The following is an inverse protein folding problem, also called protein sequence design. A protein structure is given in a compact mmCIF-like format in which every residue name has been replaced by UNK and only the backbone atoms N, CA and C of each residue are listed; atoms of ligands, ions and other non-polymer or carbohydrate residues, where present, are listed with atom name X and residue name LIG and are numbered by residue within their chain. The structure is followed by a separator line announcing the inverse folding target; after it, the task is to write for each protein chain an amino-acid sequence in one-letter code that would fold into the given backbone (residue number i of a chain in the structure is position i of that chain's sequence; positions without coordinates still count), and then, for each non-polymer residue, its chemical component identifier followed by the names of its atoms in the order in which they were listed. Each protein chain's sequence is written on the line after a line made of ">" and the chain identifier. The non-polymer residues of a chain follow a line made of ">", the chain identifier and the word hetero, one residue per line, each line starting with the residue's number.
data_IF_474669066727
#
_entry.id   IF_474669066727
#
_cell.length_a   1.000
_cell.length_b   1.000
_cell.length_c   1.000
_cell.angle_alpha   90.00
_cell.angle_beta   90.00
_cell.angle_gamma   90.00
#
_symmetry.space_group_name_H-M   'P 1'
#
loop_
_entity.id
_entity.type
_entity.pdbx_description
1 polymer ?
#
# COMPACT_ATOMS: atom_id res chain seq x y z
N UNK A 1 22.57 -12.75 -7.47
CA UNK A 1 21.56 -12.71 -6.92
C UNK A 1 20.92 -12.29 -5.74
N UNK A 2 19.55 -11.37 -5.65
CA UNK A 2 19.70 -10.21 -4.18
C UNK A 2 18.20 -11.89 -3.50
N UNK A 3 18.43 -11.76 -2.26
CA UNK A 3 17.88 -13.21 -1.45
C UNK A 3 16.72 -12.79 -0.36
N UNK A 4 16.76 -11.39 -0.23
CA UNK A 4 15.52 -11.15 0.81
C UNK A 4 14.16 -10.77 0.03
N UNK A 5 13.17 -10.61 0.62
CA UNK A 5 11.88 -10.88 -0.25
C UNK A 5 11.10 -9.49 0.09
N UNK A 6 11.41 -8.11 1.29
CA UNK A 6 11.12 -7.59 1.27
C UNK A 6 12.54 -6.39 1.75
N UNK A 7 12.73 -5.56 1.64
CA UNK A 7 13.46 -4.35 1.85
C UNK A 7 12.96 -2.75 2.16
N UNK A 8 13.30 -2.46 3.48
CA UNK A 8 13.18 -0.92 3.93
C UNK A 8 13.92 -0.38 3.70
N UNK A 9 14.40 0.88 2.66
CA UNK A 9 15.62 1.53 2.19
C UNK A 9 14.97 3.37 2.85
N UNK A 10 16.30 3.75 3.24
CA UNK A 10 16.59 5.18 3.24
C UNK A 10 17.79 5.64 2.86
N UNK A 11 18.13 6.66 1.85
CA UNK A 11 19.23 7.00 1.27
C UNK A 11 19.58 8.30 2.45
N UNK A 12 18.43 9.20 3.07
CA UNK A 12 19.00 10.24 4.25
C UNK A 12 19.36 9.77 5.38
N UNK A 13 19.14 10.76 6.02
CA UNK A 13 19.87 10.45 7.97
C UNK A 13 19.13 10.50 8.67
N UNK A 14 17.69 10.45 7.84
CA UNK A 14 16.55 10.35 8.79
C UNK A 14 14.90 10.40 7.91
N UNK A 15 14.80 9.16 8.13
CA UNK A 15 13.80 8.51 7.53
C UNK A 15 12.48 9.78 8.16
N UNK A 16 11.23 10.10 7.49
CA UNK A 16 10.21 11.10 7.48
C UNK A 16 9.30 10.34 6.72
N UNK A 17 7.99 9.65 7.50
CA UNK A 17 7.17 9.12 7.00
C UNK A 17 5.83 10.28 7.17
N UNK A 18 6.13 11.41 6.43
CA UNK A 18 5.13 11.79 5.68
C UNK A 18 4.58 12.15 4.51
N UNK A 19 3.28 13.01 4.35
CA UNK A 19 2.90 12.84 2.71
C UNK A 19 4.43 14.21 2.24
N UNK A 20 4.71 13.58 1.15
CA UNK A 20 6.15 14.25 0.37
C UNK A 20 5.68 15.49 -0.01
N UNK A 21 6.41 16.70 -0.23
CA UNK A 21 6.88 17.62 -0.96
C UNK A 21 6.52 17.79 -2.30
N UNK A 22 6.83 16.73 -2.95
CA UNK A 22 7.19 16.53 -4.13
C UNK A 22 6.32 15.18 -4.73
N UNK A 23 6.34 15.15 -5.66
CA UNK A 23 4.87 13.87 -6.06
C UNK A 23 5.39 12.36 -5.59
N UNK A 24 6.56 11.69 -4.92
CA UNK A 24 6.81 10.75 -4.37
C UNK A 24 8.24 11.61 -3.87
N UNK A 25 8.85 10.90 -2.68
CA UNK A 25 9.63 10.36 -1.72
C UNK A 25 10.50 9.71 -2.28
N UNK A 26 11.57 10.05 -3.33
CA UNK A 26 12.49 9.02 -3.69
C UNK A 26 13.47 8.71 -2.77
N UNK A 27 13.96 9.26 -1.40
CA UNK A 27 15.03 8.80 -0.23
C UNK A 27 14.46 7.70 0.41
N UNK A 28 13.41 7.44 0.37
CA UNK A 28 13.04 6.18 0.84
C UNK A 28 11.96 5.52 -0.02
N UNK A 29 11.94 3.60 0.60
CA UNK A 29 11.00 3.10 0.01
C UNK A 29 10.80 1.81 0.41
N UNK A 30 10.50 0.95 -0.27
CA UNK A 30 9.97 -0.30 -0.17
C UNK A 30 10.21 -1.19 -1.08
N UNK A 31 11.13 -1.91 -1.37
CA UNK A 31 11.46 -2.74 -2.23
C UNK A 31 11.32 -4.44 -2.26
N UNK A 32 10.63 -4.91 -2.72
CA UNK A 32 9.42 -6.03 -2.45
C UNK A 32 10.49 -6.81 -3.99
N UNK A 33 10.75 -8.35 -3.56
CA UNK A 33 11.34 -9.17 -4.77
C UNK A 33 10.48 -10.49 -4.52
N UNK A 34 9.17 -10.68 -5.21
CA UNK A 34 7.99 -11.79 -4.34
C UNK A 34 8.91 -13.13 -4.76
N UNK A 35 9.57 -13.10 -5.85
CA UNK A 35 10.19 -14.34 -6.13
C UNK A 35 10.90 -15.18 -4.73
N UNK A 36 11.46 -14.23 -3.75
CA UNK A 36 12.13 -14.34 -2.52
C UNK A 36 11.35 -15.39 -1.84
N UNK A 37 9.97 -15.12 -1.69
CA UNK A 37 8.62 -15.58 -0.85
C UNK A 37 9.15 -17.50 -1.44
N UNK A 38 8.58 -18.43 -0.29
CA UNK A 38 8.17 -19.78 -0.25
C UNK A 38 7.19 -20.11 -1.10
N UNK A 39 7.23 -20.36 -2.48
CA UNK A 39 6.04 -20.84 -2.92
C UNK A 39 6.24 -22.27 -3.13
N UNK A 40 5.28 -22.86 -3.28
CA UNK A 40 4.84 -24.38 -3.72
C UNK A 40 6.02 -24.79 -5.29
N UNK A 41 5.57 -23.52 -5.82
CA UNK A 41 6.28 -23.71 -7.63
C UNK A 41 6.93 -22.28 -7.64
N UNK A 42 8.32 -22.21 -7.49
CA UNK A 42 8.60 -20.76 -8.41
C UNK A 42 7.59 -20.10 -9.37
N UNK A 43 7.70 -18.54 -8.93
CA UNK A 43 7.35 -17.52 -10.31
C UNK A 43 7.92 -17.80 -11.57
N UNK A 44 7.24 -17.60 -12.28
CA UNK A 44 8.06 -18.13 -13.75
C UNK A 44 8.57 -16.84 -14.07
N UNK A 45 8.43 -15.62 -13.64
CA UNK A 45 9.06 -14.36 -14.41
C UNK A 45 9.63 -13.46 -12.56
N UNK A 46 10.39 -13.20 -12.94
CA UNK A 46 11.58 -11.88 -12.28
C UNK A 46 10.32 -10.64 -12.04
N UNK A 47 9.57 -10.73 -10.88
CA UNK A 47 9.14 -9.74 -10.48
C UNK A 47 10.13 -8.64 -9.10
N UNK A 48 10.07 -7.06 -9.20
CA UNK A 48 10.44 -6.34 -8.30
C UNK A 48 9.03 -5.36 -8.17
N UNK A 49 9.23 -5.16 -7.07
CA UNK A 49 7.70 -3.72 -7.20
C UNK A 49 8.81 -2.76 -5.75
N UNK A 50 8.47 -1.72 -6.67
CA UNK A 50 9.52 -0.34 -5.89
C UNK A 50 8.27 0.22 -5.68
N UNK A 51 8.10 0.39 -3.88
CA UNK A 51 6.71 1.54 -3.24
C UNK A 51 7.42 2.98 -2.84
N UNK A 52 7.04 3.89 -2.81
CA UNK A 52 7.94 4.88 -2.56
C UNK A 52 6.76 5.94 -1.70
N UNK A 53 7.02 6.56 -0.73
CA UNK A 53 6.13 7.42 -0.46
C UNK A 53 5.23 8.76 -1.43
N UNK A 54 3.90 9.07 -1.08
CA UNK A 54 3.46 9.19 -2.67
C UNK A 54 2.59 10.92 -1.88
N UNK A 55 2.79 12.17 -2.87
CA UNK A 55 1.98 13.15 -2.52
C UNK A 55 0.16 12.84 -3.48
N UNK A 56 -1.08 12.56 -2.66
CA UNK A 56 -2.21 12.82 -3.81
C UNK A 56 -2.37 13.47 -4.41
N UNK A 57 -2.54 15.07 -3.90
CA UNK A 57 -2.81 16.28 -4.25
C UNK A 57 -2.12 16.64 -5.42
N UNK A 58 -0.70 16.13 -5.65
CA UNK A 58 -0.33 16.56 -6.68
C UNK A 58 -0.68 15.64 -7.94
N UNK A 59 -0.33 14.26 -7.54
CA UNK A 59 -0.93 13.74 -8.58
C UNK A 59 -2.02 13.27 -8.74
N UNK A 60 -3.30 14.04 -8.55
CA UNK A 60 -4.47 13.80 -8.75
C UNK A 60 -4.85 15.27 -9.25
N UNK A 61 -4.15 16.32 -9.29
CA UNK A 61 -3.85 17.71 -9.87
C UNK A 61 -3.42 17.73 -11.27
N UNK A 62 -2.86 16.55 -11.30
CA UNK A 62 -2.07 16.50 -13.17
C UNK A 62 -3.19 16.67 -14.24
N UNK A 63 -3.00 16.90 -15.25
CA UNK A 63 -3.76 16.68 -16.67
C UNK A 63 -3.26 15.20 -17.36
N UNK A 64 -3.86 14.96 -17.67
CA UNK A 64 -3.71 13.35 -18.15
C UNK A 64 -2.29 13.17 -18.99
N UNK A 65 -2.25 14.36 -19.70
CA UNK A 65 -0.60 14.16 -20.62
C UNK A 65 0.24 14.19 -19.41
N UNK A 66 -0.29 14.88 -18.81
CA UNK A 66 1.35 15.54 -17.74
C UNK A 66 1.73 14.27 -16.49
N UNK A 67 0.29 13.87 -16.14
CA UNK A 67 0.20 12.84 -15.63
C UNK A 67 0.85 11.57 -15.68
N UNK A 68 0.96 11.10 -17.03
CA UNK A 68 1.64 10.39 -18.18
C UNK A 68 3.12 10.20 -18.13
N UNK A 69 3.52 11.69 -18.53
CA UNK A 69 4.65 11.50 -18.21
C UNK A 69 5.55 11.57 -16.90
N UNK A 70 4.73 12.64 -16.01
CA UNK A 70 5.32 12.54 -14.26
C UNK A 70 5.70 11.25 -13.82
N UNK A 71 4.58 9.80 -14.74
CA UNK A 71 4.74 8.63 -13.68
C UNK A 71 6.15 7.97 -14.94
N UNK A 72 6.47 8.21 -15.57
CA UNK A 72 7.92 7.87 -16.22
C UNK A 72 9.29 8.70 -15.39
N UNK A 73 9.42 9.65 -15.96
CA UNK A 73 10.02 10.55 -14.74
C UNK A 73 10.27 10.00 -13.67
N UNK A 74 9.44 9.95 -12.78
CA UNK A 74 9.78 9.97 -11.12
C UNK A 74 9.83 8.78 -11.32
N UNK A 75 9.58 7.58 -12.29
CA UNK A 75 10.06 6.13 -12.06
C UNK A 75 11.52 6.38 -12.00
N UNK A 76 12.11 6.73 -13.67
CA UNK A 76 13.47 6.69 -13.58
C UNK A 76 13.80 7.24 -12.60
N UNK A 77 13.75 8.91 -11.69
CA UNK A 77 14.26 9.42 -10.76
C UNK A 77 13.95 8.35 -9.61
N UNK A 78 13.17 8.04 -9.13
CA UNK A 78 13.19 6.54 -7.87
C UNK A 78 14.23 5.32 -8.49
N UNK A 79 14.17 4.85 -9.64
CA UNK A 79 15.27 4.15 -10.02
C UNK A 79 16.41 4.26 -9.95
N UNK A 80 17.18 5.45 -10.24
CA UNK A 80 18.65 6.01 -10.17
C UNK A 80 18.49 6.05 -8.58
N UNK A 81 18.21 6.49 -7.81
CA UNK A 81 18.19 6.31 -6.39
C UNK A 81 18.55 5.22 -6.26
N UNK A 82 17.09 4.16 -6.65
CA UNK A 82 17.36 3.06 -6.14
C UNK A 82 18.68 2.29 -6.37
N UNK A 83 19.28 2.07 -7.39
CA UNK A 83 20.49 1.73 -7.91
C UNK A 83 21.77 2.06 -7.50
N UNK A 84 21.79 3.45 -6.48
CA UNK A 84 22.67 3.95 -5.28
C UNK A 84 23.06 2.70 -4.79
N UNK A 85 21.78 1.94 -4.10
CA UNK A 85 21.74 1.44 -2.56
C UNK A 85 21.89 -0.40 -3.11
N UNK A 86 21.06 -0.65 -4.68
CA UNK A 86 20.98 -1.87 -5.00
C UNK A 86 21.32 -1.74 -6.18
N UNK A 87 22.05 -3.66 -6.69
CA UNK A 87 22.26 -3.64 -8.08
C UNK A 87 21.37 -3.15 -9.20
N UNK A 88 22.07 -2.80 -10.50
CA UNK A 88 21.92 -2.67 -11.18
C UNK A 88 20.69 -3.18 -12.11
N UNK A 89 19.31 -3.41 -12.41
CA UNK A 89 18.84 -4.18 -12.81
C UNK A 89 17.88 -3.74 -14.44
N UNK A 90 18.03 -2.89 -14.71
CA UNK A 90 17.44 -2.03 -15.91
C UNK A 90 17.55 -2.79 -17.12
N UNK A 91 18.79 -3.52 -17.65
CA UNK A 91 18.53 -4.30 -18.92
C UNK A 91 17.98 -5.39 -18.81
N UNK A 92 17.46 -6.17 -17.16
CA UNK A 92 16.74 -7.47 -17.26
C UNK A 92 15.04 -6.94 -17.00
N UNK A 93 14.85 -5.24 -17.17
CA UNK A 93 13.24 -5.29 -17.22
C UNK A 93 12.74 -5.14 -18.77
N UNK A 94 11.72 -5.95 -18.67
CA UNK A 94 11.14 -6.76 -20.34
C UNK A 94 10.10 -5.94 -19.93
N UNK A 95 9.39 -5.61 -19.12
CA UNK A 95 8.19 -4.75 -18.99
C UNK A 95 7.96 -3.60 -17.58
N UNK A 96 7.32 -2.60 -17.29
CA UNK A 96 7.29 -1.89 -16.28
C UNK A 96 5.75 -1.28 -16.64
N UNK A 97 5.12 -1.41 -15.04
CA UNK A 97 4.29 -0.76 -14.84
C UNK A 97 4.17 0.82 -13.75
N UNK A 98 3.19 1.46 -13.58
CA UNK A 98 3.24 2.18 -12.49
C UNK A 98 1.78 2.64 -12.23
N UNK A 99 1.30 2.30 -11.12
CA UNK A 99 0.12 3.49 -10.25
C UNK A 99 0.57 4.26 -9.30
N UNK A 100 -0.44 5.07 -9.03
CA UNK A 100 -0.09 6.06 -8.12
C UNK A 100 -1.41 6.20 -7.19
N UNK A 101 -1.50 6.95 -6.15
CA UNK A 101 -2.54 7.52 -5.27
C UNK A 101 -3.82 7.77 -5.87
N UNK A 102 -3.35 8.67 -7.51
CA UNK A 102 -4.78 8.85 -8.08
C UNK A 102 -5.22 7.24 -8.77
N UNK A 103 -4.77 6.75 -9.18
CA UNK A 103 -5.03 5.18 -9.79
C UNK A 103 -5.42 4.25 -8.69
N UNK A 104 -4.86 4.57 -7.46
CA UNK A 104 -5.78 3.61 -6.29
C UNK A 104 -7.58 4.49 -5.89
N UNK A 105 -7.68 5.69 -6.04
CA UNK A 105 -8.94 6.32 -6.20
C UNK A 105 -9.62 6.06 -7.34
N UNK A 106 -9.14 5.82 -8.28
CA UNK A 106 -9.98 5.67 -9.74
C UNK A 106 -10.70 4.61 -9.17
N UNK A 107 -9.96 3.33 -8.87
CA UNK A 107 -9.79 2.01 -8.91
C UNK A 107 -10.53 1.29 -7.90
N UNK A 108 -10.70 2.01 -6.26
CA UNK A 108 -11.01 1.45 -5.57
C UNK A 108 -11.75 2.47 -4.27
N UNK A 109 -11.93 3.80 -5.10
CA UNK A 109 -12.82 4.80 -4.31
C UNK A 109 -11.98 5.44 -2.86
N UNK A 110 -10.74 4.90 -2.62
CA UNK A 110 -10.06 5.32 -1.48
C UNK A 110 -9.91 6.66 -1.45
N UNK A 111 -10.14 7.98 -0.65
CA UNK A 111 -9.92 8.60 -0.38
C UNK A 111 -8.12 8.87 -0.40
N UNK A 112 -7.91 9.81 -0.57
CA UNK A 112 -6.49 10.17 -1.24
C UNK A 112 -5.63 9.20 -1.64
N UNK A 113 -6.15 8.20 -2.50
CA UNK A 113 -5.08 7.36 -2.86
C UNK A 113 -4.99 6.37 -1.54
N UNK A 114 -5.27 6.08 -0.23
CA UNK A 114 -4.74 5.39 0.49
C UNK A 114 -4.77 3.73 0.54
N UNK A 115 -3.85 3.19 0.63
CA UNK A 115 -3.54 1.60 0.92
C UNK A 115 -4.69 1.20 1.28
N UNK A 116 -4.05 1.84 3.22
CA UNK A 116 -4.52 1.17 4.62
C UNK A 116 -5.54 1.97 4.70
N UNK A 117 -6.34 2.71 4.28
CA UNK A 117 -7.64 4.02 4.81
C UNK A 117 -7.58 4.80 5.63
N UNK A 118 -8.09 5.21 6.60
CA UNK A 118 -7.96 6.09 7.80
C UNK A 118 -6.68 5.57 8.53
N UNK A 119 -6.19 6.84 8.93
CA UNK A 119 -5.06 6.70 10.35
C UNK A 119 -5.72 6.83 11.59
N UNK A 120 -7.36 6.99 11.65
CA UNK A 120 -8.23 7.27 12.53
C UNK A 120 -8.95 5.26 12.62
N UNK A 121 -8.71 4.81 13.01
CA UNK A 121 -9.48 3.50 13.38
C UNK A 121 -10.49 3.07 14.00
N UNK A 122 -11.64 2.46 13.71
CA UNK A 122 -12.63 1.91 14.49
C UNK A 122 -12.50 0.85 15.24
N UNK A 123 -12.12 0.23 16.13
CA UNK A 123 -11.76 -1.01 16.22
C UNK A 123 -12.87 -2.10 16.43
N UNK A 124 -14.09 -1.85 16.95
CA UNK A 124 -15.13 -1.92 17.03
C UNK A 124 -16.10 -1.60 16.12
N UNK A 125 -16.29 -1.32 14.96
CA UNK A 125 -16.76 -1.15 14.02
C UNK A 125 -18.31 -0.45 14.30
N UNK A 126 -18.41 0.08 15.32
CA UNK A 126 -19.85 0.86 15.58
C UNK A 126 -19.74 1.88 14.83
N UNK A 127 -20.61 1.99 14.15
CA UNK A 127 -21.47 3.62 13.57
C UNK A 127 -22.36 4.46 14.07
N UNK A 128 -22.93 5.57 13.82
CA UNK A 128 -23.98 6.16 14.56
C UNK A 128 -25.31 5.34 13.96
N UNK A 129 -25.70 4.94 13.08
CA UNK A 129 -26.38 4.15 12.78
C UNK A 129 -26.69 2.85 13.35
N UNK A 130 -27.74 2.88 14.08
CA UNK A 130 -28.12 1.35 14.36
C UNK A 130 -28.14 -0.03 13.46
N UNK A 131 -27.27 -1.03 14.18
CA UNK A 131 -27.42 -1.81 13.12
C UNK A 131 -26.81 -2.05 12.00
N UNK A 132 -25.74 -1.00 11.97
CA UNK A 132 -24.78 -0.57 10.57
C UNK A 132 -23.14 -0.84 11.29
N UNK A 133 -22.58 -1.60 10.91
CA UNK A 133 -21.50 -1.73 11.27
C UNK A 133 -20.33 -1.88 10.04
N UNK A 134 -18.98 -1.26 10.15
CA UNK A 134 -17.63 -1.27 9.41
C UNK A 134 -17.06 -2.44 9.36
N UNK A 135 -16.15 -3.16 8.48
CA UNK A 135 -15.68 -3.96 8.97
C UNK A 135 -14.24 -3.92 7.47
N UNK A 136 -12.95 -4.69 7.45
CA UNK A 136 -11.96 -4.07 6.61
C UNK A 136 -10.49 -3.42 7.36
N UNK A 137 -10.09 -2.51 6.69
CA UNK A 137 -8.81 -2.43 7.06
C UNK A 137 -8.91 -1.02 8.37
N UNK A 138 -10.13 -0.55 8.14
CA UNK A 138 -10.41 0.53 9.01
C UNK A 138 -10.49 -0.06 10.87
N UNK A 139 -10.23 -1.10 10.61
CA UNK A 139 -10.24 -1.77 11.91
C UNK A 139 -9.29 -2.06 12.62
N UNK A 140 -8.11 -2.16 11.91
CA UNK A 140 -6.56 -1.46 12.52
C UNK A 140 -5.53 -2.86 12.41
N UNK A 141 -6.02 -3.77 11.10
CA UNK A 141 -5.66 -4.76 10.80
C UNK A 141 -5.12 -4.33 9.22
N UNK A 142 -4.18 -4.81 8.90
CA UNK A 142 -3.58 -4.42 7.06
C UNK A 142 -3.56 -5.09 6.61
N UNK A 143 -3.71 -4.96 4.73
CA UNK A 143 -3.91 -6.10 3.83
C UNK A 143 -4.81 -6.96 3.78
N UNK A 144 -4.63 -7.89 3.03
CA UNK A 144 -6.15 -8.94 2.67
C UNK A 144 -6.19 -9.67 4.23
N UNK A 145 -5.10 -10.31 4.96
CA UNK A 145 -5.59 -11.24 6.04
C UNK A 145 -5.88 -10.13 7.09
N UNK A 146 -5.76 -8.53 7.63
CA UNK A 146 -6.05 -8.24 7.84
C UNK A 146 -7.91 -7.86 8.01
N UNK A 147 -7.73 -7.27 6.48
CA UNK A 147 -9.30 -6.97 5.96
C UNK A 147 -10.02 -8.35 6.57
N UNK A 148 -9.92 -9.72 5.85
CA UNK A 148 -10.52 -11.27 6.25
C UNK A 148 -10.88 -10.97 7.85
N UNK A 149 -9.36 -10.87 8.76
CA UNK A 149 -9.92 -11.23 10.25
C UNK A 149 -10.99 -10.09 10.67
N UNK A 150 -10.69 -8.93 10.44
CA UNK A 150 -11.62 -7.82 10.39
C UNK A 150 -12.93 -8.38 10.54
N UNK A 151 -13.25 -8.78 9.46
CA UNK A 151 -14.70 -9.47 8.71
C UNK A 151 -15.09 -10.53 9.85
N UNK A 152 -14.09 -11.46 9.87
CA UNK A 152 -14.55 -12.66 11.24
C UNK A 152 -15.03 -12.00 12.72
N UNK A 153 -14.12 -10.96 13.14
CA UNK A 153 -14.02 -10.22 14.51
C UNK A 153 -15.81 -9.67 14.56
N UNK A 154 -15.86 -8.58 13.33
CA UNK A 154 -16.74 -7.73 13.23
C UNK A 154 -18.59 -8.63 13.51
N UNK A 155 -18.32 -10.18 12.79
CA UNK A 155 -19.29 -10.46 12.55
C UNK A 155 -19.70 -11.37 13.77
N UNK A 156 -18.19 -11.95 14.63
CA UNK A 156 -18.70 -12.42 15.64
C UNK A 156 -19.29 -11.34 16.75
N UNK A 157 -18.54 -10.44 16.94
CA UNK A 157 -18.81 -9.41 18.09
C UNK A 157 -20.57 -8.75 18.11
N UNK A 158 -20.65 -8.46 16.77
CA UNK A 158 -22.19 -7.58 16.59
C UNK A 158 -23.21 -8.71 16.28
N UNK A 159 -22.65 -10.15 15.63
CA UNK A 159 -24.05 -10.74 15.22
C UNK A 159 -23.77 -12.32 15.49
N UNK A 160 -22.79 -12.65 15.84
CA UNK A 160 -23.00 -14.02 16.45
C UNK A 160 -22.57 -14.38 17.85
N UNK A 161 -22.29 -13.49 18.32
CA UNK A 161 -22.31 -13.69 20.17
C UNK A 161 -23.54 -13.46 20.69
N UNK A 162 -24.54 -14.36 21.03
CA UNK A 162 -25.49 -14.50 21.83
C UNK A 162 -24.95 -13.39 23.16
N UNK A 163 -26.07 -12.34 22.79
CA UNK A 163 -26.08 -12.02 24.22
C UNK A 163 -27.03 -12.53 25.17
N UNK A 164 -25.54 -13.59 26.22
CA UNK A 164 -26.62 -13.95 27.34
C UNK A 164 -27.07 -12.46 28.15
N UNK A 165 -28.85 -13.33 28.08
CA UNK A 165 -29.77 -12.01 28.55
C UNK A 165 -29.54 -12.20 29.58
N UNK A 166 -28.90 -11.15 31.04
CA UNK A 166 -28.94 -11.94 32.20
C UNK A 166 -30.12 -12.34 32.90
N UNK A 167 -30.04 -13.93 33.73
CA UNK A 167 -31.15 -14.48 33.65
C UNK A 167 -31.86 -13.18 35.64
N UNK A 168 -33.30 -13.03 34.65
CA UNK A 168 -34.09 -12.56 35.68
C UNK A 168 -34.85 -13.47 36.59
#
# INVERSE_FOLDING_TARGET
>A
GYCRSIIFFCSDYRFRYEVPKGLIDISSGVLCCPNNFQYPKPLSEGMIRLTNLANFRLWDALPRREYINAKKEWRTKALENLFTLFPDFRDSVIFSDTFTPKTILKYTGHINGSVYGSPKKLKDGITPVRNLFICGTDQGFLGIVGATLSGISMANLHILQKKVAPNT
#
